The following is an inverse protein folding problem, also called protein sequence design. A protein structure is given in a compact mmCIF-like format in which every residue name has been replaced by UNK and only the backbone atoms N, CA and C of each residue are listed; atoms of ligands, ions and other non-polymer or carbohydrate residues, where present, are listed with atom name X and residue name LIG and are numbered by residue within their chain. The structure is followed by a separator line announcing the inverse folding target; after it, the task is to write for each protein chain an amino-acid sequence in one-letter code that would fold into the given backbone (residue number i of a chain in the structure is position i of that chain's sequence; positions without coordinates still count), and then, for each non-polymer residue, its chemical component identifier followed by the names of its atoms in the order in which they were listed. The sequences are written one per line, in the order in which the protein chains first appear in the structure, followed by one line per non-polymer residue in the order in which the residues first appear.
data_IF_363740742950
#
_entry.id   IF_363740742950
#
_cell.length_a   1.000
_cell.length_b   1.000
_cell.length_c   1.000
_cell.angle_alpha   90.00
_cell.angle_beta   90.00
_cell.angle_gamma   90.00
#
_symmetry.space_group_name_H-M   'P 1'
#
loop_
_entity.id
_entity.type
_entity.pdbx_description
1 polymer ?
#
# COMPACT_ATOMS: atom_id res chain seq x y z
N UNK A 1 -67.72 -32.16 -1.92
CA UNK A 1 -66.28 -32.25 -1.68
C UNK A 1 -65.74 -32.48 -2.72
N UNK A 2 -65.08 -31.80 -3.45
CA UNK A 2 -63.85 -31.93 -4.62
C UNK A 2 -62.47 -32.12 -4.44
N UNK A 3 -62.04 -33.54 -4.51
CA UNK A 3 -60.93 -33.63 -4.60
C UNK A 3 -59.73 -33.02 -5.69
N UNK A 4 -59.25 -32.12 -5.55
CA UNK A 4 -57.89 -31.66 -6.14
C UNK A 4 -56.88 -33.43 -6.17
N UNK A 5 -56.65 -33.73 -7.19
CA UNK A 5 -55.41 -34.28 -7.46
C UNK A 5 -54.26 -33.71 -8.05
N UNK A 6 -53.53 -34.11 -6.50
CA UNK A 6 -51.65 -33.38 -6.33
C UNK A 6 -51.70 -34.13 -7.56
N UNK A 7 -51.08 -33.72 -8.65
CA UNK A 7 -50.18 -34.48 -9.44
C UNK A 7 -48.57 -34.26 -8.94
N UNK A 8 -47.53 -35.43 -8.57
CA UNK A 8 -47.09 -35.44 -7.52
C UNK A 8 -45.22 -34.84 -9.34
N UNK A 9 -44.50 -34.76 -9.50
CA UNK A 9 -43.61 -35.03 -10.05
C UNK A 9 -42.92 -35.90 -10.32
N UNK A 10 -42.69 -36.73 -11.60
CA UNK A 10 -41.98 -37.47 -11.46
C UNK A 10 -40.76 -37.34 -11.43
N UNK A 11 -39.86 -39.05 -10.98
CA UNK A 11 -38.53 -39.19 -10.36
C UNK A 11 -37.70 -38.19 -11.67
N UNK A 12 -38.08 -38.73 -12.75
CA UNK A 12 -37.39 -37.99 -13.77
C UNK A 12 -37.21 -36.70 -14.26
N UNK A 13 -38.26 -36.22 -13.55
CA UNK A 13 -38.48 -34.52 -14.12
C UNK A 13 -38.10 -33.86 -12.79
N UNK A 14 -37.79 -34.48 -11.26
CA UNK A 14 -36.85 -33.50 -10.85
C UNK A 14 -35.59 -33.98 -10.76
N UNK A 15 -34.89 -34.92 -11.11
CA UNK A 15 -33.09 -35.29 -12.03
C UNK A 15 -33.55 -33.97 -12.60
N UNK A 16 -33.89 -33.78 -13.43
CA UNK A 16 -33.98 -32.91 -14.99
C UNK A 16 -33.84 -31.18 -14.14
N UNK A 17 -34.60 -30.65 -13.10
CA UNK A 17 -34.38 -29.62 -12.54
C UNK A 17 -33.19 -29.65 -11.95
N UNK A 18 -33.10 -30.51 -10.89
CA UNK A 18 -32.17 -30.34 -10.21
C UNK A 18 -30.78 -30.19 -11.20
N UNK A 19 -30.68 -31.12 -12.56
CA UNK A 19 -29.22 -30.43 -13.48
C UNK A 19 -29.19 -29.55 -13.55
N UNK A 20 -30.71 -28.95 -13.87
CA UNK A 20 -30.20 -27.44 -14.91
C UNK A 20 -30.06 -26.24 -13.22
N UNK A 21 -30.62 -26.80 -12.43
CA UNK A 21 -29.94 -25.75 -11.21
C UNK A 21 -28.55 -25.88 -11.24
N UNK A 22 -27.84 -26.57 -10.95
CA UNK A 22 -26.96 -27.07 -11.03
C UNK A 22 -25.65 -26.07 -11.94
N UNK A 23 -26.25 -26.90 -13.26
CA UNK A 23 -25.31 -25.37 -14.45
C UNK A 23 -25.59 -24.04 -14.06
N UNK A 24 -27.05 -23.81 -13.76
CA UNK A 24 -27.13 -22.31 -13.79
C UNK A 24 -26.31 -21.89 -12.90
N UNK A 25 -26.02 -22.48 -11.78
CA UNK A 25 -25.11 -21.93 -10.35
C UNK A 25 -23.69 -22.38 -10.89
N UNK A 26 -23.18 -23.14 -11.87
CA UNK A 26 -21.66 -23.20 -11.87
C UNK A 26 -21.42 -21.95 -13.15
N UNK A 27 -22.33 -21.63 -14.24
CA UNK A 27 -22.48 -20.66 -14.49
C UNK A 27 -22.81 -19.11 -14.12
N UNK A 28 -23.57 -19.24 -12.92
CA UNK A 28 -23.53 -17.71 -12.47
C UNK A 28 -22.47 -17.11 -11.93
N UNK A 29 -21.95 -18.43 -11.36
CA UNK A 29 -20.19 -18.09 -10.52
C UNK A 29 -19.42 -18.10 -10.95
N UNK A 30 -19.41 -18.52 -11.88
CA UNK A 30 -18.17 -18.40 -13.05
C UNK A 30 -17.85 -16.91 -13.82
N UNK A 31 -19.09 -16.38 -14.08
CA UNK A 31 -19.39 -15.03 -14.84
C UNK A 31 -18.97 -13.98 -13.40
N UNK A 32 -18.87 -13.73 -12.13
CA UNK A 32 -18.18 -13.13 -11.00
C UNK A 32 -16.90 -12.81 -11.71
N UNK A 33 -16.33 -12.09 -12.70
CA UNK A 33 -14.76 -12.07 -12.37
C UNK A 33 -14.71 -10.82 -10.98
N UNK A 34 -14.36 -11.37 -9.92
CA UNK A 34 -13.46 -10.73 -9.08
C UNK A 34 -13.01 -9.63 -9.67
N UNK A 35 -13.68 -8.53 -9.60
CA UNK A 35 -12.52 -7.24 -10.10
C UNK A 35 -11.46 -7.26 -9.65
N UNK A 36 -10.22 -8.04 -10.57
CA UNK A 36 -8.54 -7.94 -9.70
C UNK A 36 -8.19 -6.82 -9.84
N UNK A 37 -8.37 -5.97 -9.14
CA UNK A 37 -7.87 -4.28 -9.09
C UNK A 37 -6.49 -4.49 -9.96
N UNK A 38 -6.15 -3.98 -10.75
CA UNK A 38 -5.26 -3.29 -11.52
C UNK A 38 -4.58 -3.27 -10.62
N UNK A 39 -2.86 -3.53 -10.05
CA UNK A 39 -2.45 -3.20 -9.85
C UNK A 39 -1.91 -1.50 -9.95
N UNK A 40 -2.26 -0.74 -8.40
CA UNK A 40 -1.58 0.22 -8.63
C UNK A 40 -0.50 1.02 -8.48
N UNK A 41 -0.21 1.70 -9.57
CA UNK A 41 0.93 2.52 -9.73
C UNK A 41 1.64 2.66 -8.59
N UNK A 42 2.89 2.34 -7.86
CA UNK A 42 3.53 2.55 -6.85
C UNK A 42 3.97 4.29 -6.78
N UNK A 43 3.88 5.36 -6.48
CA UNK A 43 3.81 6.89 -6.57
C UNK A 43 4.49 7.32 -5.02
N UNK A 44 4.52 8.20 -4.92
CA UNK A 44 5.02 9.05 -3.14
C UNK A 44 3.61 8.98 -2.28
N UNK A 45 2.57 9.29 -3.45
CA UNK A 45 1.13 9.90 -2.53
C UNK A 45 0.63 8.66 -2.45
N UNK A 46 0.90 6.98 -2.55
CA UNK A 46 -0.06 6.12 -2.50
C UNK A 46 0.94 5.16 -1.95
N UNK A 47 2.44 5.43 -1.59
CA UNK A 47 3.67 4.58 -1.14
C UNK A 47 2.53 3.74 -0.11
N UNK A 48 2.58 4.34 1.28
CA UNK A 48 2.26 3.92 2.55
C UNK A 48 1.13 2.75 2.60
N UNK A 49 -0.04 3.34 1.67
CA UNK A 49 -1.08 2.47 1.26
C UNK A 49 -0.86 1.08 0.55
N UNK A 50 -0.34 1.17 -0.30
CA UNK A 50 -0.35 0.31 -1.01
C UNK A 50 0.84 -0.66 -0.42
N UNK A 51 1.81 -0.15 0.15
CA UNK A 51 2.88 -1.59 1.00
C UNK A 51 1.58 -2.33 2.03
N UNK A 52 0.95 -1.45 2.94
CA UNK A 52 0.31 -1.98 4.08
C UNK A 52 -1.12 -2.49 3.93
N UNK A 53 -1.63 -2.29 2.66
CA UNK A 53 -2.74 -3.01 2.22
C UNK A 53 -2.47 -4.20 1.53
N UNK A 54 -0.93 -4.55 1.19
CA UNK A 54 -1.05 -5.67 0.37
C UNK A 54 -1.30 -6.77 1.13
N UNK A 55 -1.30 -7.67 0.53
CA UNK A 55 -1.41 -9.16 1.41
C UNK A 55 -0.47 -9.75 1.83
N UNK A 56 0.69 -9.78 1.03
CA UNK A 56 2.48 -9.74 1.62
C UNK A 56 2.65 -9.11 3.08
N UNK A 57 2.35 -7.75 3.13
CA UNK A 57 2.41 -7.77 4.90
C UNK A 57 2.07 -8.10 5.88
N UNK A 58 3.20 -8.31 6.80
CA UNK A 58 3.03 -9.58 7.89
C UNK A 58 3.14 -8.49 9.26
N UNK A 59 2.78 -7.46 9.39
CA UNK A 59 3.50 -6.55 10.05
C UNK A 59 4.63 -5.51 10.22
N UNK A 60 5.37 -6.09 9.10
CA UNK A 60 6.72 -4.85 9.02
C UNK A 60 6.43 -5.30 8.02
N UNK A 61 7.37 -4.28 7.22
CA UNK A 61 7.76 -4.46 5.74
C UNK A 61 8.86 -3.17 5.54
N UNK A 62 10.23 -3.43 5.21
CA UNK A 62 11.14 -2.50 4.36
C UNK A 62 11.31 -2.72 2.94
N UNK A 63 10.68 -1.41 2.44
CA UNK A 63 10.96 -0.99 1.28
C UNK A 63 12.33 -0.25 0.76
N UNK A 64 13.04 -0.90 -0.13
CA UNK A 64 14.47 0.20 -0.76
C UNK A 64 14.13 0.28 -2.24
N UNK A 65 14.53 1.13 -2.96
CA UNK A 65 14.80 1.14 -3.80
C UNK A 65 16.37 1.85 -5.11
N UNK A 66 16.20 1.37 -5.81
CA UNK A 66 17.73 1.74 -6.46
C UNK A 66 17.42 2.72 -8.35
N UNK A 67 18.70 2.79 -8.66
CA UNK A 67 19.06 3.09 -10.21
C UNK A 67 18.01 4.03 -10.14
N UNK A 68 18.05 5.48 -9.44
CA UNK A 68 17.51 6.38 -9.96
C UNK A 68 15.53 5.79 -9.22
N UNK A 69 15.45 5.10 -8.15
CA UNK A 69 13.90 4.28 -8.19
C UNK A 69 13.30 4.30 -9.00
N UNK A 70 14.00 3.60 -10.13
CA UNK A 70 13.03 2.80 -11.26
C UNK A 70 13.01 1.00 -10.43
N UNK A 71 13.85 0.94 -10.23
CA UNK A 71 14.00 -0.99 -9.47
C UNK A 71 13.55 -0.60 -7.69
N UNK A 72 12.68 -1.29 -7.27
CA UNK A 72 12.73 -0.94 -5.81
C UNK A 72 12.39 -2.79 -5.43
N UNK A 73 12.53 -3.11 -4.21
CA UNK A 73 12.49 -4.20 -3.42
C UNK A 73 12.01 -4.01 -2.50
N UNK A 74 11.22 -5.31 -1.64
CA UNK A 74 10.67 -5.34 -0.67
C UNK A 74 10.71 -6.54 0.03
N UNK A 75 11.07 -6.20 1.80
CA UNK A 75 11.36 -7.37 2.59
C UNK A 75 9.79 -7.88 3.60
N UNK A 76 9.89 -8.60 4.07
CA UNK A 76 8.41 -8.27 5.40
C UNK A 76 9.49 -8.19 6.76
N UNK A 77 10.24 -8.53 6.85
CA UNK A 77 10.43 -8.62 8.70
C UNK A 77 12.44 -8.37 8.31
N UNK A 78 12.87 -7.77 9.62
CA UNK A 78 14.37 -7.85 9.33
C UNK A 78 15.38 -9.23 8.92
N UNK A 79 14.81 -10.19 8.93
CA UNK A 79 15.25 -11.95 8.67
C UNK A 79 15.61 -11.86 7.10
N UNK A 80 14.25 -11.93 6.73
CA UNK A 80 13.53 -11.98 5.50
C UNK A 80 14.82 -11.27 4.21
N UNK A 81 14.96 -12.19 2.87
CA UNK A 81 15.49 -11.14 1.72
C UNK A 81 14.56 -10.46 1.24
N UNK A 82 15.61 -9.55 0.77
CA UNK A 82 14.70 -8.78 0.04
C UNK A 82 14.31 -9.33 -1.53
N UNK A 83 12.93 -9.17 -1.82
CA UNK A 83 12.43 -9.78 -3.16
C UNK A 83 11.84 -8.38 -3.80
N UNK A 84 12.55 -8.61 -4.94
CA UNK A 84 11.77 -7.47 -6.66
C UNK A 84 10.36 -7.53 -6.20
N UNK A 85 10.11 -5.44 -6.16
CA UNK A 85 8.59 -5.45 -6.22
C UNK A 85 8.15 -5.40 -7.36
N UNK A 86 6.64 -6.25 -7.47
CA UNK A 86 6.48 -6.59 -8.87
C UNK A 86 5.90 -5.69 -9.55
N UNK A 87 5.08 -4.87 -8.68
CA UNK A 87 4.34 -4.02 -9.33
C UNK A 87 5.15 -2.79 -10.05
N UNK A 88 4.22 -1.90 -11.21
CA UNK A 88 4.75 -0.65 -11.80
C UNK A 88 5.04 0.39 -10.31
N UNK A 89 6.05 1.12 -10.90
CA UNK A 89 6.98 2.23 -10.08
C UNK A 89 7.04 2.97 -10.84
N UNK A 90 6.62 4.82 -10.16
CA UNK A 90 6.66 5.74 -10.49
C UNK A 90 7.27 6.96 -9.38
N UNK A 91 8.74 6.18 -9.58
CA UNK A 91 9.52 7.10 -8.13
C UNK A 91 10.63 7.27 -8.73
N UNK A 92 10.80 7.49 -10.17
CA UNK A 92 12.22 8.14 -10.75
C UNK A 92 12.55 9.88 -9.85
N UNK A 93 13.98 9.63 -9.83
CA UNK A 93 14.41 11.15 -9.69
C UNK A 93 14.33 11.25 -8.42
N UNK A 94 13.87 11.00 -7.25
CA UNK A 94 13.37 10.79 -5.78
C UNK A 94 15.08 11.59 -5.68
N UNK A 95 14.60 12.39 -4.63
CA UNK A 95 15.91 13.65 -3.34
C UNK A 95 14.72 13.17 -1.98
N UNK A 96 15.27 12.38 -1.43
CA UNK A 96 14.87 12.55 0.07
C UNK A 96 15.57 13.36 1.52
N UNK A 97 14.34 13.66 1.89
CA UNK A 97 14.76 14.64 2.96
C UNK A 97 13.90 14.72 4.34
N UNK A 98 15.02 14.69 5.56
CA UNK A 98 14.65 14.71 7.12
C UNK A 98 14.95 15.81 7.46
N UNK A 99 14.42 15.59 8.74
CA UNK A 99 15.02 17.18 9.53
C UNK A 99 16.29 16.66 10.76
N UNK A 100 17.02 17.21 10.76
CA UNK A 100 18.14 17.23 12.07
C UNK A 100 17.64 17.28 13.47
N UNK A 101 18.30 17.18 14.55
CA UNK A 101 17.64 17.92 15.59
C UNK A 101 17.78 19.34 16.08
N UNK A 102 17.58 20.00 14.79
CA UNK A 102 18.02 21.73 15.06
C UNK A 102 16.86 21.83 14.14
N UNK A 103 15.79 21.07 14.01
CA UNK A 103 14.82 21.34 12.59
C UNK A 103 15.37 21.76 11.06
N UNK A 104 16.64 21.35 10.78
CA UNK A 104 16.93 21.81 9.52
C UNK A 104 16.90 20.67 8.78
N UNK A 105 16.15 20.88 6.95
CA UNK A 105 15.96 20.18 6.04
C UNK A 105 16.70 19.73 5.76
N UNK A 106 17.23 17.95 5.94
CA UNK A 106 19.08 17.59 5.26
C UNK A 106 18.75 16.36 4.29
N UNK A 107 19.34 16.60 3.52
CA UNK A 107 19.06 15.03 1.94
C UNK A 107 19.41 14.13 3.46
N UNK A 108 18.84 12.79 3.04
CA UNK A 108 19.23 11.51 3.46
C UNK A 108 20.11 10.80 2.44
N UNK A 109 21.25 10.41 3.18
CA UNK A 109 22.09 9.67 1.90
C UNK A 109 22.00 8.13 2.91
N UNK A 110 22.07 6.92 1.52
CA UNK A 110 21.76 6.07 2.08
C UNK A 110 22.81 5.15 1.37
N UNK A 111 22.94 3.60 2.69
CA UNK A 111 24.28 3.02 1.90
C UNK A 111 23.58 2.56 0.10
N UNK A 112 24.44 1.08 -0.25
CA UNK A 112 24.25 0.68 -1.33
C UNK A 112 24.06 -0.71 -0.93
N UNK A 113 23.12 -1.19 -2.10
CA UNK A 113 22.44 -2.73 -2.10
C UNK A 113 23.22 -3.09 -3.74
N UNK A 114 23.59 -4.08 -3.20
CA UNK A 114 24.32 -4.48 -4.54
C UNK A 114 24.94 -3.83 -5.59
N UNK A 115 26.04 -2.90 -4.75
CA UNK A 115 26.49 -2.18 -5.65
C UNK A 115 26.14 -1.20 -5.97
N UNK A 116 24.63 -0.47 -5.97
CA UNK A 116 23.97 0.29 -6.35
C UNK A 116 23.17 1.34 -5.16
N UNK A 117 23.60 2.15 -5.34
CA UNK A 117 22.94 3.33 -4.56
C UNK A 117 21.71 3.37 -4.25
N UNK A 118 21.63 3.16 -2.94
CA UNK A 118 19.69 3.30 -2.60
C UNK A 118 19.67 4.92 -2.92
N UNK A 119 18.32 5.14 -3.25
CA UNK A 119 17.62 6.54 -3.24
C UNK A 119 16.39 6.36 -2.64
N UNK A 120 15.77 5.16 -2.12
CA UNK A 120 14.70 5.37 -0.94
C UNK A 120 14.52 4.55 0.00
N UNK A 121 14.84 4.02 1.16
CA UNK A 121 14.60 3.56 2.34
C UNK A 121 13.89 3.86 3.05
N UNK A 122 12.56 2.50 3.29
CA UNK A 122 11.25 3.07 3.90
C UNK A 122 11.04 2.16 4.96
N UNK A 123 10.87 2.14 5.90
CA UNK A 123 9.83 1.13 6.85
C UNK A 123 8.47 1.28 7.41
N UNK A 124 8.03 -0.16 7.29
CA UNK A 124 6.12 -0.17 7.58
C UNK A 124 6.16 -0.83 9.11
N UNK A 125 5.41 -1.01 9.72
CA UNK A 125 5.28 -1.37 11.07
C UNK A 125 3.68 -1.42 10.86
N UNK A 126 2.80 -2.41 11.46
CA UNK A 126 1.73 -2.67 12.27
C UNK A 126 0.95 -1.89 12.76
N UNK A 127 0.97 -0.64 13.57
CA UNK A 127 0.34 -0.07 13.99
C UNK A 127 0.20 1.05 13.13
N UNK A 128 0.42 0.77 11.80
CA UNK A 128 0.53 1.66 10.53
C UNK A 128 1.08 3.18 10.33
N UNK A 129 2.49 2.70 11.44
CA UNK A 129 3.33 3.67 11.40
C UNK A 129 4.52 3.51 9.93
N UNK A 130 5.24 4.27 9.65
CA UNK A 130 5.99 4.11 8.60
C UNK A 130 7.44 5.23 8.97
N UNK A 131 8.28 5.48 8.35
CA UNK A 131 9.02 6.51 8.11
C UNK A 131 8.33 7.37 7.75
N UNK A 132 8.84 8.47 8.30
CA UNK A 132 8.03 10.14 8.45
C UNK A 132 9.18 10.69 7.41
N UNK A 133 9.38 10.93 6.42
CA UNK A 133 10.21 11.55 5.41
C UNK A 133 9.50 13.20 4.56
N UNK A 134 10.28 13.54 3.63
CA UNK A 134 9.89 14.25 2.52
C UNK A 134 10.27 13.65 1.06
N UNK A 135 9.33 13.72 0.10
CA UNK A 135 10.42 13.30 -0.89
C UNK A 135 10.10 14.39 -2.18
N UNK A 136 11.38 14.58 -2.52
CA UNK A 136 11.24 15.42 -3.75
C UNK A 136 11.14 15.16 -5.16
N UNK A 137 10.17 15.05 -6.03
CA UNK A 137 10.25 14.26 -7.41
C UNK A 137 9.90 15.56 -8.21
N UNK A 138 11.74 15.86 -9.28
CA UNK A 138 11.44 16.62 -10.01
C UNK A 138 11.30 18.16 -9.19
N UNK A 139 10.22 18.45 -9.89
CA UNK A 139 9.41 19.81 -8.81
C UNK A 139 8.43 19.86 -7.87
N UNK A 140 7.95 18.53 -7.69
CA UNK A 140 6.97 17.91 -7.21
C UNK A 140 7.47 17.33 -5.58
N UNK A 141 6.72 18.01 -4.67
CA UNK A 141 7.30 17.56 -3.09
C UNK A 141 6.33 16.87 -2.40
N UNK A 142 6.38 15.72 -1.54
CA UNK A 142 5.80 15.18 -0.89
C UNK A 142 6.28 14.94 0.72
N UNK A 143 4.57 15.42 1.37
CA UNK A 143 5.25 15.05 2.81
C UNK A 143 4.50 13.33 3.17
N UNK A 144 5.76 12.61 3.59
CA UNK A 144 5.07 11.23 4.13
C UNK A 144 5.01 10.87 5.95
N UNK A 145 3.96 11.31 6.32
CA UNK A 145 3.53 10.93 7.79
C UNK A 145 4.20 9.96 8.28
N UNK A 146 4.98 10.02 9.92
CA UNK A 146 5.36 8.57 10.15
C UNK A 146 3.75 7.85 10.42
N UNK A 147 3.01 8.43 11.64
CA UNK A 147 2.02 7.86 11.48
C UNK A 147 1.13 8.64 11.17
N UNK A 148 -0.34 8.59 11.46
CA UNK A 148 -1.80 8.40 11.18
C UNK A 148 -1.98 9.76 9.77
N UNK A 149 -2.73 9.52 8.97
CA UNK A 149 -2.69 10.30 7.85
C UNK A 149 -2.41 9.81 6.62
N UNK A 150 -2.78 10.66 5.28
CA UNK A 150 -1.71 10.52 4.02
C UNK A 150 -1.29 11.48 4.01
N UNK A 151 -0.36 10.72 2.67
CA UNK A 151 0.95 11.52 1.83
C UNK A 151 0.57 12.95 1.56
N UNK A 152 0.84 13.92 1.15
CA UNK A 152 0.25 14.85 0.45
C UNK A 152 1.07 15.63 0.47
N UNK A 153 0.80 16.33 -0.85
CA UNK A 153 1.41 17.47 -1.81
C UNK A 153 2.00 18.40 -1.37
N UNK A 154 3.13 19.53 -1.69
CA UNK A 154 3.20 20.88 -0.92
C UNK A 154 4.25 21.25 -2.45
N UNK A 155 4.08 22.93 -2.68
CA UNK A 155 4.73 23.68 -3.47
C UNK A 155 6.31 24.06 -3.00
N UNK A 156 6.69 23.81 -2.08
CA UNK A 156 7.94 23.76 -1.91
C UNK A 156 8.21 22.68 -0.87
N UNK A 157 9.58 22.74 -0.17
CA UNK A 157 10.52 22.19 0.91
C UNK A 157 9.89 22.76 2.31
N UNK A 158 9.93 24.46 1.84
CA UNK A 158 9.86 25.22 3.16
C UNK A 158 8.21 24.55 4.06
N UNK A 159 6.89 24.89 2.95
CA UNK A 159 5.78 24.23 3.32
C UNK A 159 6.10 23.25 3.92
N UNK A 160 6.57 22.12 3.21
CA UNK A 160 6.55 20.34 3.96
C UNK A 160 7.09 20.02 4.75
N UNK A 161 8.09 21.49 5.25
CA UNK A 161 9.04 21.49 6.43
C UNK A 161 8.08 21.83 7.83
N UNK A 162 7.78 23.26 7.15
CA UNK A 162 6.44 23.68 8.49
C UNK A 162 5.47 23.01 8.61
N UNK A 163 4.91 22.12 7.46
CA UNK A 163 3.87 21.29 7.84
C UNK A 163 4.46 19.78 9.43
N UNK A 164 5.60 19.40 8.63
CA UNK A 164 5.89 18.09 9.48
C UNK A 164 6.02 19.19 10.98
N UNK A 165 6.94 20.28 11.00
CA UNK A 165 7.00 20.75 12.94
C UNK A 165 5.44 20.96 13.14
N UNK A 166 4.89 21.33 12.35
CA UNK A 166 3.60 21.59 12.84
C UNK A 166 2.94 20.20 13.67
N UNK A 167 2.64 19.44 13.04
CA UNK A 167 2.05 18.26 13.03
C UNK A 167 2.84 17.15 14.19
N UNK A 168 3.95 17.41 14.62
CA UNK A 168 5.16 16.50 15.57
C UNK A 168 4.47 17.46 16.51
N UNK A 169 4.49 18.17 17.03
CA UNK A 169 4.13 19.45 18.17
C UNK A 169 2.73 18.57 18.56
N UNK A 170 1.37 18.43 17.70
CA UNK A 170 0.30 17.75 17.63
C UNK A 170 0.24 16.88 18.08
N UNK A 171 1.41 15.95 18.10
CA UNK A 171 1.76 14.49 18.70
C UNK A 171 2.69 14.54 19.95
N UNK A 172 3.61 15.35 20.13
CA UNK A 172 4.23 15.79 21.51
C UNK A 172 3.06 16.22 22.59
N UNK A 173 2.26 16.91 21.97
CA UNK A 173 0.97 17.36 23.58
C UNK A 173 -0.04 16.35 23.48
N UNK A 174 -0.22 15.28 22.60
CA UNK A 174 -0.64 14.39 23.12
C UNK A 174 -0.37 13.19 23.75
N UNK A 175 0.49 13.00 23.84
CA UNK A 175 1.70 12.23 24.30
C UNK A 175 1.91 12.46 26.27
N UNK A 176 1.37 13.28 27.02
CA UNK A 176 1.07 13.70 28.35
C UNK A 176 0.00 12.85 29.10
N UNK A 177 -0.25 11.50 28.49
CA UNK A 177 -1.26 10.04 29.39
C UNK A 177 -0.69 9.46 29.76
N UNK A 178 0.76 8.99 30.07
CA UNK A 178 1.11 7.69 30.44
C UNK A 178 1.59 8.09 31.93
#
# INVERSE_FOLDING_TARGET
MKHYLRKGFTLIELLIVIFIISMVYFLGFHGIELDKKKPKVLTPLNLKENIVKNKWFNGHATLLCTDKCSSCYLRQDLSSPFHAYSNPINLKNLQVYTLDTDDNLIPVEYERFHNKKICLKMDFYDNGSSTQIILKQDKDIYFLPAFFGKAKHFDSLNAAKEYWLKNNDLITDRGNFY
#
